data_IF_489601766212
#
_entry.id   IF_489601766212
#
_cell.length_a   1.000
_cell.length_b   1.000
_cell.length_c   1.000
_cell.angle_alpha   90.00
_cell.angle_beta   90.00
_cell.angle_gamma   90.00
#
_symmetry.space_group_name_H-M   'P 1'
#
loop_
_entity.id
_entity.type
_entity.pdbx_description
1 polymer ?
#
# COMPACT_ATOMS: atom_id res chain seq x y z
N UNK A 1 9.02 0.37 -1.46
CA UNK A 1 7.61 0.53 -2.41
C UNK A 1 6.69 -1.18 -2.20
N UNK A 2 5.49 -0.60 -1.90
CA UNK A 2 4.19 -1.37 -1.89
C UNK A 2 3.82 -2.34 -2.88
N UNK A 3 4.10 -3.69 -2.73
CA UNK A 3 3.83 -4.45 -3.63
C UNK A 3 2.50 -5.04 -3.83
N UNK A 4 1.51 -5.29 -4.83
CA UNK A 4 0.35 -5.98 -4.89
C UNK A 4 0.91 -7.43 -4.68
N UNK A 5 0.07 -8.25 -3.65
CA UNK A 5 0.47 -9.76 -3.52
C UNK A 5 -0.90 -10.09 -3.91
N UNK A 6 -1.46 -11.12 -5.09
CA UNK A 6 -2.40 -12.01 -5.60
C UNK A 6 -2.71 -12.86 -3.97
N UNK A 7 -4.05 -13.28 -3.82
CA UNK A 7 -4.70 -14.47 -3.11
C UNK A 7 -5.03 -15.64 -3.67
N UNK A 8 -4.87 -16.82 -3.69
CA UNK A 8 -6.21 -17.75 -3.86
C UNK A 8 -6.47 -18.56 -2.66
N UNK A 9 -8.04 -18.21 -2.64
CA UNK A 9 -9.28 -18.76 -1.42
C UNK A 9 -9.63 -19.66 -1.91
N UNK A 10 -9.61 -20.92 -1.68
CA UNK A 10 -10.26 -22.02 -1.27
C UNK A 10 -11.12 -22.70 -0.54
N UNK A 11 -12.47 -23.26 -0.52
CA UNK A 11 -13.72 -23.64 -0.22
C UNK A 11 -14.02 -24.88 -0.60
N UNK A 12 -13.70 -25.76 0.11
CA UNK A 12 -14.11 -27.11 -0.44
C UNK A 12 -13.55 -27.38 -1.93
N UNK A 13 -12.41 -27.32 -1.84
CA UNK A 13 -11.62 -27.89 -3.23
C UNK A 13 -11.76 -27.10 -4.43
N UNK A 14 -12.22 -25.59 -4.51
CA UNK A 14 -12.88 -25.03 -5.34
C UNK A 14 -12.06 -23.35 -5.52
N UNK A 15 -11.46 -22.87 -5.99
CA UNK A 15 -11.08 -21.21 -6.09
C UNK A 15 -12.21 -20.78 -5.85
N UNK A 16 -12.61 -19.59 -4.23
CA UNK A 16 -14.13 -19.11 -4.04
C UNK A 16 -13.35 -17.67 -3.54
N UNK A 17 -13.60 -16.45 -3.81
CA UNK A 17 -14.02 -15.39 -3.61
C UNK A 17 -15.23 -14.85 -2.05
N UNK A 18 -15.15 -15.03 -0.96
CA UNK A 18 -15.68 -15.10 -0.79
C UNK A 18 -16.11 -13.69 0.44
N UNK A 19 -17.11 -13.40 0.98
CA UNK A 19 -17.41 -11.95 1.88
C UNK A 19 -17.23 -12.46 2.95
N UNK A 20 -16.35 -11.84 3.73
CA UNK A 20 -15.89 -11.90 5.16
C UNK A 20 -17.07 -11.65 6.21
N UNK A 21 -16.90 -12.42 7.16
CA UNK A 21 -17.73 -12.22 8.34
C UNK A 21 -19.30 -13.34 7.90
N UNK A 22 -19.27 -13.58 6.75
CA UNK A 22 -20.27 -14.49 5.84
C UNK A 22 -19.94 -16.13 6.19
N UNK A 23 -19.17 -16.75 6.70
CA UNK A 23 -18.59 -17.82 6.99
C UNK A 23 -19.26 -18.75 8.46
N UNK A 24 -20.54 -19.20 8.20
CA UNK A 24 -21.19 -19.72 9.44
C UNK A 24 -20.64 -21.50 9.47
N UNK A 25 -21.30 -22.30 10.70
CA UNK A 25 -20.87 -22.92 10.67
C UNK A 25 -22.05 -24.18 9.60
N UNK A 26 -23.44 -23.01 9.21
CA UNK A 26 -24.21 -23.76 8.38
C UNK A 26 -24.03 -23.18 6.57
N UNK A 27 -23.73 -23.88 5.72
CA UNK A 27 -23.34 -23.43 4.65
C UNK A 27 -24.30 -22.99 3.95
N UNK A 28 -25.72 -22.85 4.44
CA UNK A 28 -26.69 -21.85 3.78
C UNK A 28 -26.60 -20.19 3.88
N UNK A 29 -25.32 -19.65 4.45
CA UNK A 29 -25.10 -18.10 5.04
C UNK A 29 -23.73 -18.01 4.31
N UNK A 30 -23.05 -18.74 3.95
CA UNK A 30 -22.02 -18.56 2.65
C UNK A 30 -22.65 -17.50 1.58
N UNK A 31 -21.82 -16.19 1.48
CA UNK A 31 -21.62 -15.41 0.58
C UNK A 31 -20.67 -15.36 -0.37
N UNK A 32 -20.84 -16.02 -1.89
CA UNK A 32 -19.40 -16.20 -2.39
C UNK A 32 -19.96 -15.45 -3.37
N UNK A 33 -18.35 -14.29 -3.46
CA UNK A 33 -18.49 -13.12 -4.24
C UNK A 33 -18.41 -13.88 -5.80
N UNK A 34 -17.58 -14.61 -5.91
CA UNK A 34 -17.26 -15.81 -6.63
C UNK A 34 -16.59 -17.25 -6.23
N UNK A 35 -17.37 -17.85 -7.89
CA UNK A 35 -16.70 -19.20 -7.36
C UNK A 35 -15.92 -19.60 -9.33
N UNK A 36 -14.86 -20.10 -9.11
CA UNK A 36 -13.77 -20.33 -10.07
C UNK A 36 -14.63 -21.56 -10.78
N UNK A 37 -14.71 -21.63 -12.41
CA UNK A 37 -14.49 -22.70 -12.62
C UNK A 37 -13.02 -23.34 -12.71
N UNK A 38 -12.23 -22.64 -12.91
CA UNK A 38 -10.77 -22.84 -13.39
C UNK A 38 -9.99 -22.99 -11.96
N UNK A 39 -9.34 -24.66 -12.20
CA UNK A 39 -9.02 -24.70 -10.73
C UNK A 39 -7.71 -23.78 -10.21
N UNK A 40 -6.69 -24.35 -9.07
CA UNK A 40 -6.10 -24.03 -7.85
C UNK A 40 -4.76 -23.71 -8.93
N UNK A 41 -4.59 -24.26 -9.54
CA UNK A 41 -3.26 -24.57 -10.39
C UNK A 41 -3.40 -23.93 -11.81
N UNK A 42 -4.45 -23.20 -11.99
CA UNK A 42 -4.17 -22.12 -12.98
C UNK A 42 -3.90 -21.09 -12.61
N UNK A 43 -4.22 -20.45 -11.47
CA UNK A 43 -4.04 -19.07 -10.80
C UNK A 43 -2.65 -19.50 -10.54
N UNK A 44 -2.02 -20.07 -9.68
CA UNK A 44 -0.75 -20.37 -9.77
C UNK A 44 0.25 -20.11 -10.81
N UNK A 45 0.13 -21.10 -12.28
CA UNK A 45 0.47 -20.55 -13.30
C UNK A 45 0.57 -19.02 -13.38
N UNK A 46 -0.56 -18.43 -13.61
CA UNK A 46 -0.73 -17.37 -13.86
C UNK A 46 0.10 -16.23 -12.91
N UNK A 47 0.54 -16.36 -11.57
CA UNK A 47 1.34 -15.68 -10.23
C UNK A 47 2.29 -15.86 -10.93
N UNK A 48 3.10 -16.90 -11.21
CA UNK A 48 4.46 -17.64 -11.68
C UNK A 48 5.01 -16.59 -13.19
N UNK A 49 4.20 -16.83 -13.68
CA UNK A 49 3.95 -16.25 -15.18
C UNK A 49 4.99 -14.76 -14.73
N UNK A 50 4.08 -13.91 -14.26
CA UNK A 50 3.88 -12.68 -13.83
C UNK A 50 5.14 -12.29 -12.32
N UNK A 51 5.97 -13.33 -11.96
CA UNK A 51 6.71 -13.43 -10.82
C UNK A 51 6.22 -12.92 -9.35
N UNK A 52 4.59 -12.87 -9.39
CA UNK A 52 4.12 -12.23 -8.13
C UNK A 52 4.48 -12.46 -6.97
N UNK A 53 5.54 -12.79 -6.54
CA UNK A 53 5.95 -13.63 -5.04
C UNK A 53 5.70 -12.93 -3.76
N UNK A 54 5.34 -13.64 -2.86
CA UNK A 54 4.72 -13.75 -1.88
C UNK A 54 2.72 -13.78 -1.86
N UNK A 55 2.52 -14.23 -3.14
CA UNK A 55 0.95 -14.79 -3.49
C UNK A 55 0.84 -16.23 -2.17
N UNK A 56 -0.30 -15.74 -1.94
CA UNK A 56 -0.65 -16.97 -0.46
C UNK A 56 -1.76 -17.61 -1.09
N UNK A 57 -1.99 -18.90 -0.65
CA UNK A 57 -3.12 -19.90 -0.88
C UNK A 57 -3.77 -20.10 0.33
N UNK A 58 -5.18 -19.46 0.52
CA UNK A 58 -5.74 -19.62 1.42
C UNK A 58 -6.96 -21.23 1.86
N UNK A 59 -6.76 -21.74 3.20
CA UNK A 59 -7.75 -23.44 3.26
C UNK A 59 -8.58 -22.74 3.50
N UNK A 60 -9.88 -22.61 3.52
CA UNK A 60 -11.25 -22.26 4.16
C UNK A 60 -11.64 -23.49 4.75
N UNK A 61 -11.31 -23.64 5.22
CA UNK A 61 -12.15 -25.41 5.80
C UNK A 61 -11.63 -26.52 5.83
N UNK A 62 -12.12 -27.32 5.56
CA UNK A 62 -11.65 -28.96 5.27
C UNK A 62 -11.86 -29.18 3.95
N UNK A 63 -11.00 -30.08 3.19
CA UNK A 63 -10.97 -30.51 1.89
C UNK A 63 -10.32 -29.64 0.36
N UNK A 64 -9.41 -28.81 1.21
CA UNK A 64 -8.61 -27.66 0.06
C UNK A 64 -7.40 -28.50 0.04
N UNK A 65 -6.96 -29.81 0.63
CA UNK A 65 -5.27 -30.00 0.42
C UNK A 65 -5.62 -30.28 -1.02
N UNK A 66 -6.12 -30.98 -1.68
CA UNK A 66 -5.52 -31.43 -3.44
C UNK A 66 -5.61 -29.96 -3.90
N UNK A 67 -6.23 -29.37 -3.84
CA UNK A 67 -6.15 -27.70 -4.51
C UNK A 67 -5.23 -26.96 -4.06
N UNK A 68 -4.67 -26.66 -2.74
CA UNK A 68 -3.74 -26.18 -1.76
C UNK A 68 -2.17 -26.90 -2.99
N UNK A 69 -2.22 -28.67 -2.92
CA UNK A 69 -1.14 -29.18 -3.59
C UNK A 69 -1.13 -28.61 -4.87
N UNK A 70 -1.94 -28.55 -5.86
CA UNK A 70 -1.91 -28.40 -6.93
C UNK A 70 -1.39 -27.26 -7.10
N UNK A 71 -1.74 -26.25 -6.75
CA UNK A 71 -1.36 -25.21 -7.05
C UNK A 71 0.04 -24.68 -6.26
N UNK A 72 0.43 -25.08 -5.44
CA UNK A 72 1.84 -25.21 -4.76
C UNK A 72 2.78 -26.21 -5.50
N UNK A 73 2.03 -27.00 -6.79
CA UNK A 73 3.19 -27.90 -7.11
C UNK A 73 3.34 -27.22 -8.61
N UNK A 74 2.18 -26.45 -9.14
CA UNK A 74 2.27 -25.66 -10.30
C UNK A 74 3.77 -24.56 -10.15
N UNK A 75 3.68 -23.50 -8.94
CA UNK A 75 4.68 -22.87 -8.58
C UNK A 75 5.55 -23.39 -7.33
N UNK A 76 6.74 -24.58 -7.69
CA UNK A 76 7.18 -24.68 -6.28
C UNK A 76 8.37 -23.49 -5.80
N UNK A 77 8.64 -23.41 -4.87
CA UNK A 77 8.75 -22.50 -4.04
C UNK A 77 8.25 -21.10 -4.09
N UNK A 78 7.12 -20.94 -4.80
CA UNK A 78 7.16 -19.46 -4.88
C UNK A 78 5.32 -19.22 -4.51
N UNK A 79 4.70 -19.76 -3.67
CA UNK A 79 3.80 -19.62 -3.03
C UNK A 79 3.53 -19.85 -1.40
N UNK A 80 2.75 -19.25 -1.13
CA UNK A 80 3.20 -19.10 0.44
C UNK A 80 1.48 -20.18 1.02
N UNK A 81 1.17 -21.02 1.50
CA UNK A 81 0.06 -21.45 2.14
C UNK A 81 -0.43 -21.45 4.03
N UNK A 82 -1.84 -21.15 4.04
CA UNK A 82 -2.05 -21.04 5.18
C UNK A 82 -3.41 -21.72 5.29
N UNK A 83 -4.09 -21.66 6.36
CA UNK A 83 -5.12 -22.68 6.70
C UNK A 83 -4.93 -23.83 7.46
N UNK A 84 -5.63 -24.22 8.36
CA UNK A 84 -4.93 -25.49 8.97
C UNK A 84 -3.70 -25.89 9.24
N UNK A 85 -2.86 -25.07 8.94
CA UNK A 85 -1.05 -25.33 9.41
C UNK A 85 -0.86 -25.53 11.12
N UNK A 86 -0.16 -26.32 11.28
CA UNK A 86 0.21 -26.61 12.63
C UNK A 86 1.41 -27.47 12.98
N UNK A 87 1.94 -27.40 13.43
CA UNK A 87 3.47 -28.67 13.71
C UNK A 87 3.38 -29.83 13.02
N UNK A 88 2.47 -30.52 13.31
CA UNK A 88 2.62 -31.29 12.66
C UNK A 88 2.66 -31.47 10.86
N UNK A 89 2.17 -30.95 10.13
CA UNK A 89 2.47 -30.93 8.50
C UNK A 89 2.93 -29.64 7.94
N UNK A 90 2.86 -28.63 8.72
CA UNK A 90 3.94 -27.38 8.40
C UNK A 90 5.60 -28.07 7.56
N UNK A 91 6.04 -29.16 7.90
CA UNK A 91 7.33 -29.55 6.93
C UNK A 91 6.72 -30.14 5.81
N UNK A 92 5.75 -30.53 5.92
CA UNK A 92 5.01 -31.46 4.76
C UNK A 92 4.89 -30.58 3.43
N UNK A 93 4.52 -29.29 4.04
CA UNK A 93 3.35 -28.24 2.87
C UNK A 93 4.95 -27.80 2.24
N UNK A 94 6.15 -27.57 2.93
CA UNK A 94 7.54 -27.52 2.56
C UNK A 94 7.47 -28.17 1.36
N UNK A 95 7.73 -29.38 2.06
CA UNK A 95 7.85 -30.69 0.98
C UNK A 95 6.91 -30.56 -0.59
N UNK A 96 5.99 -30.20 0.03
CA UNK A 96 5.05 -30.23 -1.12
C UNK A 96 5.13 -28.89 -2.13
N UNK A 97 6.03 -27.82 -2.19
CA UNK A 97 6.46 -27.26 -2.77
C UNK A 97 5.74 -26.06 -2.32
N UNK A 98 5.16 -25.37 -1.50
CA UNK A 98 5.58 -24.04 -0.63
C UNK A 98 6.37 -23.50 -0.38
N UNK A 99 7.20 -22.24 -0.82
CA UNK A 99 7.33 -21.61 0.26
C UNK A 99 7.71 -21.34 1.09
N UNK A 100 6.64 -20.55 1.95
CA UNK A 100 6.32 -20.36 3.41
C UNK A 100 5.23 -21.27 3.55
N UNK A 101 4.92 -21.18 4.73
CA UNK A 101 3.84 -21.98 5.44
C UNK A 101 3.20 -20.70 6.45
N UNK A 102 1.95 -20.74 6.29
CA UNK A 102 1.30 -19.54 7.42
C UNK A 102 0.12 -19.89 8.26
N UNK A 103 0.49 -19.53 9.57
CA UNK A 103 0.06 -20.22 10.82
C UNK A 103 -0.85 -19.21 10.90
N UNK A 104 -2.19 -19.65 11.55
CA UNK A 104 -3.16 -19.00 11.95
C UNK A 104 -3.69 -18.78 13.60
N UNK A 105 -5.09 -19.85 13.23
CA UNK A 105 -5.44 -20.02 14.25
C UNK A 105 -4.87 -20.71 15.35
N UNK A 106 -4.39 -21.75 15.20
CA UNK A 106 -3.28 -22.89 15.81
C UNK A 106 -2.11 -22.04 17.00
N UNK A 107 -2.22 -20.69 17.00
CA UNK A 107 -1.79 -20.27 17.74
C UNK A 107 -2.34 -19.57 19.06
N UNK A 108 -3.79 -19.86 18.97
CA UNK A 108 -4.72 -19.55 20.34
C UNK A 108 -5.27 -20.84 20.08
N UNK A 109 -4.91 -21.17 20.93
CA UNK A 109 -5.72 -22.75 22.15
C UNK A 109 -6.68 -21.57 23.07
N UNK A 110 -7.66 -22.24 22.54
CA UNK A 110 -9.33 -21.53 23.42
C UNK A 110 -9.11 -20.17 23.31
N UNK A 111 -8.93 -20.29 22.36
CA UNK A 111 -8.42 -17.93 21.89
C UNK A 111 -7.66 -17.18 22.95
N UNK A 112 -6.81 -17.68 23.63
CA UNK A 112 -5.43 -17.22 24.17
C UNK A 112 -4.20 -17.90 23.80
N UNK A 113 -3.24 -16.37 23.24
CA UNK A 113 -2.23 -16.97 22.59
C UNK A 113 -1.24 -17.33 23.20
N UNK A 114 -0.40 -18.67 22.60
CA UNK A 114 0.64 -19.27 23.15
C UNK A 114 1.92 -19.34 22.47
N UNK A 115 3.03 -19.11 22.59
CA UNK A 115 4.22 -18.86 22.07
C UNK A 115 5.00 -20.12 21.81
N UNK A 116 4.62 -21.13 22.79
CA UNK A 116 4.84 -22.48 22.69
C UNK A 116 4.75 -23.03 21.29
N UNK A 117 3.01 -22.91 20.99
CA UNK A 117 3.34 -23.56 19.32
C UNK A 117 3.86 -22.84 18.18
N UNK A 118 3.90 -20.94 18.23
CA UNK A 118 4.38 -20.52 17.21
C UNK A 118 6.19 -21.22 17.41
N UNK A 119 6.69 -21.50 18.70
CA UNK A 119 8.23 -22.22 18.83
C UNK A 119 7.89 -23.82 18.15
N UNK A 120 6.77 -24.67 18.52
CA UNK A 120 7.00 -25.81 17.70
C UNK A 120 6.53 -25.69 16.12
N UNK A 121 5.51 -24.78 15.72
CA UNK A 121 5.85 -24.86 14.25
C UNK A 121 7.12 -24.33 13.22
N UNK A 122 7.83 -23.52 14.64
CA UNK A 122 9.39 -23.40 13.59
C UNK A 122 10.17 -24.04 13.82
N UNK A 123 10.41 -24.71 15.15
CA UNK A 123 11.19 -26.40 15.05
C UNK A 123 10.68 -27.44 14.19
N UNK A 124 9.37 -27.49 14.02
CA UNK A 124 9.16 -28.81 12.66
C UNK A 124 9.42 -27.82 11.33
N UNK A 125 9.76 -26.87 11.16
CA UNK A 125 10.56 -25.92 10.08
C UNK A 125 12.20 -25.86 9.99
N UNK A 126 12.75 -26.62 11.04
CA UNK A 126 13.77 -27.22 10.99
C UNK A 126 14.83 -25.52 11.89
N UNK A 127 14.02 -24.65 12.96
CA UNK A 127 14.13 -23.38 13.34
C UNK A 127 14.06 -22.31 11.95
N UNK A 128 13.59 -22.67 10.74
CA UNK A 128 14.42 -21.56 9.79
C UNK A 128 12.92 -20.65 9.57
N UNK A 129 12.94 -19.75 9.92
CA UNK A 129 12.14 -18.78 10.07
C UNK A 129 11.54 -18.34 9.11
N UNK A 130 12.68 -18.64 7.86
CA UNK A 130 12.36 -18.06 6.46
C UNK A 130 11.30 -18.76 5.99
N UNK A 131 10.56 -19.96 6.10
CA UNK A 131 9.46 -20.82 5.80
C UNK A 131 8.03 -20.17 6.74
N UNK A 132 8.46 -19.22 7.45
CA UNK A 132 7.27 -19.04 8.39
C UNK A 132 6.50 -17.61 8.01
N UNK A 133 5.17 -17.52 8.16
CA UNK A 133 4.54 -16.15 8.17
C UNK A 133 3.38 -16.43 9.28
N UNK A 134 3.36 -15.18 10.11
CA UNK A 134 2.25 -15.20 10.83
C UNK A 134 1.21 -14.37 10.25
N UNK A 135 0.24 -15.18 11.00
CA UNK A 135 -1.42 -14.03 9.72
C UNK A 135 -1.80 -13.67 11.45
N UNK A 136 -2.53 -12.88 11.79
CA UNK A 136 -3.20 -12.08 12.31
C UNK A 136 -4.41 -11.32 11.82
N UNK A 137 -5.33 -12.41 11.90
CA UNK A 137 -6.62 -11.79 11.96
C UNK A 137 -7.46 -10.97 12.54
N UNK A 138 -7.77 -9.73 12.47
CA UNK A 138 -7.86 -8.78 13.30
C UNK A 138 -9.07 -8.13 13.15
N UNK A 139 -9.61 -7.58 13.96
CA UNK A 139 -10.96 -6.81 13.97
C UNK A 139 -11.06 -5.48 14.82
N UNK A 140 -11.75 -4.29 14.39
CA UNK A 140 -11.47 -3.20 15.20
C UNK A 140 -12.37 -2.89 16.17
N UNK A 141 -11.90 -2.57 18.13
CA UNK A 141 -12.38 -2.51 19.24
C UNK A 141 -12.00 -0.84 19.42
N UNK A 142 -12.99 -0.06 19.25
CA UNK A 142 -12.83 1.34 19.51
C UNK A 142 -11.71 1.97 18.98
N UNK A 143 -10.68 2.01 19.60
CA UNK A 143 -9.24 2.13 18.59
C UNK A 143 -7.86 1.83 18.69
N UNK A 144 -8.21 1.00 18.83
CA UNK A 144 -6.95 -0.42 18.33
C UNK A 144 -7.79 -1.54 17.92
N UNK A 145 -6.93 -2.55 17.64
CA UNK A 145 -7.67 -3.63 17.01
C UNK A 145 -7.31 -5.45 17.84
N UNK A 146 -8.07 -6.42 17.82
CA UNK A 146 -7.63 -7.33 18.56
C UNK A 146 -8.00 -8.37 17.59
N UNK A 147 -6.98 -9.44 17.87
CA UNK A 147 -7.10 -10.56 16.81
C UNK A 147 -8.48 -11.52 16.96
N UNK A 148 -8.98 -12.04 16.05
CA UNK A 148 -10.07 -12.67 15.90
C UNK A 148 -9.63 -14.09 15.22
N UNK A 149 -10.57 -15.14 15.96
CA UNK A 149 -10.71 -16.47 15.35
C UNK A 149 -11.77 -17.10 14.72
N UNK A 150 -11.62 -18.08 14.65
CA UNK A 150 -12.88 -18.72 13.92
C UNK A 150 -13.98 -18.61 13.07
N UNK A 151 -13.10 -17.88 11.59
CA UNK A 151 -13.67 -17.33 10.93
C UNK A 151 -14.34 -15.78 11.49
N UNK A 152 -13.86 -15.07 12.22
CA UNK A 152 -14.22 -13.69 12.95
C UNK A 152 -15.37 -13.45 14.03
N UNK A 153 -15.43 -14.92 14.07
CA UNK A 153 -16.50 -15.25 15.40
C UNK A 153 -16.13 -15.30 16.86
N UNK A 154 -14.90 -15.36 17.37
CA UNK A 154 -14.49 -15.51 18.38
C UNK A 154 -13.26 -14.22 18.83
N UNK A 155 -13.33 -13.24 19.46
CA UNK A 155 -12.05 -12.32 19.71
C UNK A 155 -11.08 -12.94 20.78
N UNK A 156 -9.99 -13.17 20.40
CA UNK A 156 -8.70 -13.89 21.25
C UNK A 156 -8.56 -12.29 22.44
N UNK A 157 -7.41 -12.56 23.65
CA UNK A 157 -7.00 -12.18 24.32
C UNK A 157 -5.96 -11.06 23.76
N UNK A 158 -5.48 -11.23 22.56
CA UNK A 158 -4.20 -10.66 21.86
C UNK A 158 -4.51 -9.33 21.31
N UNK A 159 -4.35 -8.41 21.72
CA UNK A 159 -4.48 -7.07 20.88
C UNK A 159 -3.41 -7.00 20.45
N UNK A 160 -3.55 -6.16 19.03
CA UNK A 160 -2.22 -6.36 17.99
C UNK A 160 -2.22 -5.07 17.74
N UNK A 161 -0.68 -4.64 18.27
CA UNK A 161 0.16 -3.51 18.66
C UNK A 161 1.31 -3.99 18.36
N UNK A 162 2.37 -2.76 18.31
CA UNK A 162 4.26 -2.92 18.65
C UNK A 162 4.54 -4.19 19.34
N UNK A 163 4.18 -4.29 20.60
CA UNK A 163 4.44 -5.16 21.74
C UNK A 163 4.22 -6.69 21.16
N UNK A 164 2.83 -6.73 20.12
CA UNK A 164 2.52 -8.13 20.26
C UNK A 164 3.55 -8.32 18.57
N UNK A 165 3.28 -7.26 17.81
CA UNK A 165 4.50 -7.45 16.77
C UNK A 165 5.92 -7.93 17.16
N UNK A 166 6.90 -7.10 17.76
CA UNK A 166 7.75 -7.31 18.41
C UNK A 166 7.80 -8.55 19.52
N UNK A 167 7.12 -9.06 19.48
CA UNK A 167 7.00 -10.66 20.22
C UNK A 167 6.88 -11.73 19.45
N UNK A 168 6.58 -11.58 18.35
CA UNK A 168 6.46 -12.78 16.85
C UNK A 168 7.28 -12.65 16.27
N UNK A 169 8.16 -11.46 15.63
CA UNK A 169 9.15 -11.34 14.76
C UNK A 169 10.09 -12.26 14.95
N UNK A 170 10.87 -12.46 15.96
CA UNK A 170 11.49 -13.42 16.04
C UNK A 170 11.57 -14.39 15.27
N UNK A 171 10.58 -15.40 15.46
CA UNK A 171 9.57 -16.16 15.08
C UNK A 171 9.40 -16.65 13.73
N UNK A 172 8.92 -15.56 12.74
CA UNK A 172 8.68 -15.30 11.81
C UNK A 172 9.60 -14.41 10.52
N UNK A 173 9.58 -14.86 9.13
CA UNK A 173 10.02 -13.79 8.42
C UNK A 173 9.07 -13.29 7.79
N UNK A 174 7.59 -13.21 8.20
CA UNK A 174 6.75 -11.87 7.44
C UNK A 174 5.55 -12.22 8.02
N UNK A 175 4.60 -10.78 8.61
CA UNK A 175 3.35 -10.63 8.78
C UNK A 175 2.30 -11.06 7.35
N UNK A 176 1.24 -11.37 7.66
CA UNK A 176 -0.43 -11.56 7.18
C UNK A 176 -1.32 -10.96 7.85
N UNK A 177 -1.87 -9.43 7.62
CA UNK A 177 -2.68 -9.28 8.68
C UNK A 177 -4.10 -8.80 7.65
N UNK A 178 -4.66 -10.03 8.25
CA UNK A 178 -6.53 -9.64 8.07
C UNK A 178 -7.58 -8.60 8.52
N UNK A 179 -7.56 -7.45 7.68
CA UNK A 179 -8.49 -6.61 8.85
C UNK A 179 -10.08 -7.33 8.03
N UNK A 180 -10.81 -8.19 8.90
CA UNK A 180 -12.06 -8.51 8.83
C UNK A 180 -13.02 -7.99 8.35
N UNK A 181 -12.87 -7.15 9.25
CA UNK A 181 -14.12 -5.92 9.28
C UNK A 181 -14.37 -5.12 7.60
N UNK A 182 -13.32 -5.20 6.72
CA UNK A 182 -13.12 -5.01 5.36
C UNK A 182 -13.00 -6.61 4.45
N UNK A 183 -12.81 -7.18 4.80
CA UNK A 183 -12.33 -8.67 3.59
C UNK A 183 -13.82 -8.62 2.70
N UNK A 184 -13.43 -9.00 1.61
CA UNK A 184 -14.55 -9.44 0.53
C UNK A 184 -15.92 -8.21 0.42
N UNK A 185 -15.52 -6.78 1.40
CA UNK A 185 -16.68 -6.21 1.14
C UNK A 185 -16.48 -4.89 0.53
N UNK A 186 -15.01 -4.83 -0.20
CA UNK A 186 -14.76 -3.63 -1.68
C UNK A 186 -15.01 -2.27 -0.70
N UNK A 187 -14.90 -2.09 -0.16
CA UNK A 187 -15.38 -0.80 1.10
C UNK A 187 -13.80 0.19 1.20
N UNK A 188 -12.93 -0.43 0.80
CA UNK A 188 -11.54 0.29 1.21
C UNK A 188 -10.99 -0.03 2.20
N UNK A 189 -9.52 0.33 2.28
CA UNK A 189 -8.41 -0.11 3.21
C UNK A 189 -8.77 0.39 5.23
N UNK A 190 -8.42 -0.01 6.07
CA UNK A 190 -8.67 0.55 7.26
C UNK A 190 -6.99 1.30 7.10
N UNK A 191 -6.99 2.60 6.69
CA UNK A 191 -5.98 3.19 6.69
C UNK A 191 -5.34 3.49 8.14
N UNK A 192 -5.84 3.70 9.12
CA UNK A 192 -5.21 3.57 10.36
C UNK A 192 -4.32 2.38 10.95
N UNK A 193 -4.83 1.33 10.53
CA UNK A 193 -4.12 -0.10 10.63
C UNK A 193 -2.83 0.13 9.73
N UNK A 194 -2.94 0.40 8.54
CA UNK A 194 -1.66 0.53 7.37
C UNK A 194 -0.56 1.65 8.11
N UNK A 195 -0.94 2.58 8.31
CA UNK A 195 0.14 3.51 9.35
C UNK A 195 0.58 2.82 10.67
N UNK A 196 -0.52 2.36 11.31
CA UNK A 196 0.38 1.20 11.93
C UNK A 196 0.98 0.61 12.34
N UNK A 197 0.88 -0.76 11.12
CA UNK A 197 1.90 -1.85 10.66
C UNK A 197 2.85 -1.18 10.22
N UNK A 198 3.14 0.05 9.51
CA UNK A 198 4.18 0.45 8.83
C UNK A 198 5.23 1.18 10.12
N UNK A 199 4.93 1.06 11.04
CA UNK A 199 5.37 1.62 12.50
C UNK A 199 5.97 0.68 13.61
N UNK A 200 5.17 -0.29 13.29
CA UNK A 200 4.94 -1.82 14.26
C UNK A 200 6.34 -2.76 13.54
N UNK A 201 6.24 -3.04 12.09
CA UNK A 201 7.01 -4.09 11.68
C UNK A 201 8.04 -3.70 11.32
N UNK A 202 8.90 -4.60 11.84
CA UNK A 202 10.33 -3.86 11.02
C UNK A 202 10.59 -5.18 10.22
N UNK A 203 9.76 -6.05 9.99
CA UNK A 203 9.96 -7.59 8.87
C UNK A 203 8.95 -6.97 7.68
N UNK A 204 9.08 -7.47 6.94
CA UNK A 204 7.81 -7.46 5.79
C UNK A 204 5.81 -8.10 6.35
N UNK A 205 5.12 -7.18 5.48
CA UNK A 205 4.18 -7.27 6.05
C UNK A 205 3.28 -7.00 4.74
N UNK A 206 2.54 -7.60 4.75
CA UNK A 206 1.37 -7.98 4.08
C UNK A 206 0.11 -7.20 4.33
N UNK A 207 -0.85 -6.20 4.09
CA UNK A 207 -2.44 -5.94 4.52
C UNK A 207 -3.43 -7.12 3.67
N UNK A 208 -4.09 -7.09 4.36
CA UNK A 208 -5.76 -7.86 3.67
C UNK A 208 -6.66 -7.29 3.77
N UNK A 209 -7.62 -7.13 3.41
CA UNK A 209 -8.48 -6.55 3.84
C UNK A 209 -9.07 -5.32 3.07
N UNK A 210 -10.26 -5.40 2.24
CA UNK A 210 -11.09 -4.67 1.88
C UNK A 210 -10.53 -3.31 0.43
N UNK A 211 -9.42 -4.26 -0.38
CA UNK A 211 -8.90 -3.42 -1.56
C UNK A 211 -9.63 -3.98 -2.51
N UNK A 212 -9.64 -2.51 -3.31
CA UNK A 212 -11.03 -2.93 -4.37
C UNK A 212 -10.17 -2.27 -5.62
N UNK A 213 -8.97 -1.35 -6.10
CA UNK A 213 -8.42 -0.90 -6.84
C UNK A 213 -6.84 -0.49 -6.84
N UNK A 214 -6.37 0.15 -8.09
CA UNK A 214 -4.77 0.65 -8.06
C UNK A 214 -4.63 1.88 -7.19
N UNK A 215 -5.26 2.62 -7.08
CA UNK A 215 -5.79 3.43 -6.17
C UNK A 215 -5.24 3.29 -4.50
N UNK A 216 -5.72 1.87 -4.56
CA UNK A 216 -5.82 1.40 -2.77
C UNK A 216 -4.12 1.01 -2.82
N UNK A 217 -3.88 1.06 -3.78
CA UNK A 217 -2.12 0.73 -3.55
C UNK A 217 -1.37 1.94 -3.47
N UNK A 218 -1.39 2.61 -4.39
CA UNK A 218 -1.05 4.23 -4.13
C UNK A 218 -1.31 5.06 -2.76
N UNK A 219 -2.89 4.33 -2.06
CA UNK A 219 -2.81 4.66 -0.60
C UNK A 219 -1.95 3.95 0.29
N UNK A 220 -2.22 2.91 -0.19
CA UNK A 220 -1.22 1.91 1.02
C UNK A 220 0.44 2.18 0.67
N UNK A 221 1.05 2.78 -0.16
CA UNK A 221 2.26 2.85 -0.58
C UNK A 221 2.85 4.62 0.09
N UNK A 222 1.56 5.30 0.57
CA UNK A 222 2.09 6.69 0.54
C UNK A 222 1.75 6.69 2.00
N UNK A 223 1.07 5.74 2.80
CA UNK A 223 0.52 5.67 4.44
C UNK A 223 1.65 4.83 4.75
N UNK A 224 1.97 4.06 4.04
CA UNK A 224 3.61 3.02 4.33
C UNK A 224 4.57 3.51 4.81
N UNK A 225 4.73 4.29 3.00
CA UNK A 225 6.31 4.72 2.61
C UNK A 225 6.85 3.72 2.31
N UNK A 226 5.32 2.79 1.41
CA UNK A 226 5.99 1.76 0.91
C UNK A 226 6.93 0.21 1.95
N UNK A 227 6.44 0.34 2.83
CA UNK A 227 6.55 -0.59 3.89
C UNK A 227 5.56 -1.85 4.43
N UNK A 228 4.26 -1.63 4.06
CA UNK A 228 3.63 -2.29 3.63
C UNK A 228 2.77 -2.72 2.40
N UNK A 229 3.11 -4.35 1.91
CA UNK A 229 2.40 -5.46 0.78
C UNK A 229 1.09 -4.81 0.96
N UNK A 230 0.07 -4.71 -0.18
CA UNK A 230 -1.81 -5.24 0.06
C UNK A 230 -2.24 -6.38 -0.85
N UNK A 231 -2.78 -6.95 -0.52
CA UNK A 231 -3.46 -7.96 -1.15
C UNK A 231 -4.58 -7.61 -1.60
N UNK A 232 -4.94 -7.60 -3.17
CA UNK A 232 -6.16 -7.79 -3.92
C UNK A 232 -6.78 -9.04 -4.24
N UNK A 233 -7.88 -9.24 -3.32
CA UNK A 233 -8.74 -10.71 -3.93
C UNK A 233 -9.65 -10.58 -5.00
N UNK A 234 -10.82 -9.97 -4.15
CA UNK A 234 -12.63 -10.53 -5.31
C UNK A 234 -12.59 -9.56 -6.04
N UNK A 235 -11.96 -8.10 -5.68
CA UNK A 235 -12.02 -6.72 -6.68
C UNK A 235 -11.13 -7.39 -8.35
N UNK A 236 -10.54 -8.36 -8.40
CA UNK A 236 -9.99 -8.45 -9.52
C UNK A 236 -11.14 -8.99 -10.17
N UNK A 237 -10.50 -8.73 -11.90
CA UNK A 237 -11.47 -9.54 -12.76
C UNK A 237 -10.72 -11.00 -12.68
N UNK A 238 -9.76 -11.40 -12.61
CA UNK A 238 -10.11 -13.13 -12.76
C UNK A 238 -10.25 -13.89 -11.87
N UNK A 239 -11.13 -13.05 -10.97
CA UNK A 239 -11.96 -13.69 -10.11
C UNK A 239 -13.33 -12.89 -9.75
N UNK A 240 -13.89 -12.47 -11.43
CA UNK A 240 -15.47 -12.36 -11.35
C UNK A 240 -15.79 -10.81 -10.88
N UNK A 241 -14.55 -10.14 -10.38
CA UNK A 241 -14.80 -8.86 -10.04
C UNK A 241 -14.53 -7.34 -11.09
N UNK A 242 -14.85 -6.37 -10.64
CA UNK A 242 -14.90 -5.12 -11.74
C UNK A 242 -13.97 -3.71 -11.47
N UNK A 243 -13.63 -4.43 -9.72
CA UNK A 243 -13.01 -3.08 -9.27
C UNK A 243 -11.64 -2.70 -9.61
N UNK A 244 -10.62 -3.98 -10.24
CA UNK A 244 -9.15 -3.78 -10.66
C UNK A 244 -8.82 -5.13 -12.13
N UNK A 245 -8.38 -4.44 -12.90
CA UNK A 245 -7.69 -5.65 -13.61
C UNK A 245 -6.43 -5.92 -13.02
N UNK A 246 -6.01 -7.81 -13.20
CA UNK A 246 -4.93 -8.18 -13.20
C UNK A 246 -4.12 -7.47 -13.48
N UNK A 247 -4.06 -7.17 -14.54
CA UNK A 247 -2.55 -6.64 -15.72
C UNK A 247 -2.45 -5.20 -14.75
N UNK A 248 -3.19 -4.70 -14.43
CA UNK A 248 -2.99 -3.24 -13.85
C UNK A 248 -2.42 -3.05 -12.44
N UNK A 249 -2.31 -4.12 -11.89
CA UNK A 249 -1.82 -4.45 -10.44
C UNK A 249 -0.53 -5.08 -11.03
N UNK A 250 -0.41 -5.73 -12.12
CA UNK A 250 1.16 -6.51 -12.49
C UNK A 250 1.94 -5.44 -13.17
N UNK A 251 1.49 -4.25 -13.68
CA UNK A 251 2.01 -3.02 -14.23
C UNK A 251 2.41 -2.19 -13.06
N UNK A 252 1.71 -2.13 -11.79
CA UNK A 252 2.16 -1.56 -10.42
C UNK A 252 3.26 -2.49 -9.75
N UNK A 253 3.29 -3.50 -10.51
CA UNK A 253 4.89 -4.55 -9.51
C UNK A 253 6.26 -4.04 -10.39
N UNK A 254 5.59 -3.83 -11.62
CA UNK A 254 7.00 -4.23 -12.74
C UNK A 254 7.20 -2.17 -12.91
N UNK A 255 6.32 -1.61 -12.66
CA UNK A 255 6.95 0.10 -12.98
C UNK A 255 7.71 0.72 -11.87
N UNK A 256 8.70 0.90 -12.32
CA UNK A 256 9.67 2.36 -11.77
C UNK A 256 8.38 3.21 -11.94
N UNK A 257 7.15 3.89 -11.59
CA UNK A 257 6.35 4.58 -11.91
C UNK A 257 6.24 5.74 -10.78
N UNK A 258 7.26 5.18 -9.76
CA UNK A 258 7.45 5.68 -8.63
C UNK A 258 8.90 6.64 -8.83
N UNK A 259 9.91 6.31 -9.32
CA UNK A 259 10.72 6.89 -9.76
C UNK A 259 11.12 8.36 -10.48
N UNK A 260 10.20 8.73 -11.16
CA UNK A 260 9.75 9.65 -12.20
C UNK A 260 8.87 10.33 -11.37
N UNK A 261 7.71 10.24 -10.50
CA UNK A 261 6.99 10.71 -10.08
C UNK A 261 7.58 11.41 -8.81
N UNK A 262 8.61 10.86 -8.11
CA UNK A 262 9.06 11.48 -6.89
C UNK A 262 9.92 12.30 -7.15
N UNK A 263 10.85 12.05 -8.30
CA UNK A 263 11.80 12.49 -8.94
C UNK A 263 10.81 14.06 -9.80
N UNK A 264 9.87 13.91 -10.24
CA UNK A 264 9.11 15.39 -10.92
C UNK A 264 9.05 16.11 -9.83
N UNK A 265 8.03 15.42 -8.71
CA UNK A 265 7.57 16.29 -7.59
C UNK A 265 8.45 16.88 -7.01
N UNK A 266 9.59 16.24 -6.40
CA UNK A 266 10.90 17.13 -5.93
C UNK A 266 11.69 17.77 -6.75
N UNK A 267 11.60 17.78 -8.06
CA UNK A 267 12.14 18.99 -9.29
C UNK A 267 11.04 20.25 -9.17
N UNK A 268 9.78 19.66 -8.91
CA UNK A 268 8.60 20.99 -9.49
C UNK A 268 9.06 21.90 -7.24
N UNK A 269 8.80 20.83 -6.45
CA UNK A 269 8.95 21.60 -5.07
C UNK A 269 10.38 22.35 -5.35
N UNK A 270 11.65 22.07 -5.62
CA UNK A 270 12.94 22.66 -5.92
C UNK A 270 12.32 24.41 -6.72
N UNK A 271 11.83 23.90 -7.50
CA UNK A 271 11.39 25.22 -9.18
C UNK A 271 10.92 26.60 -8.05
N UNK A 272 9.65 25.69 -7.41
CA UNK A 272 8.99 26.09 -6.60
C UNK A 272 9.50 27.20 -5.53
N UNK A 273 10.13 26.34 -4.84
CA UNK A 273 10.90 27.80 -3.58
C UNK A 273 11.98 28.60 -4.24
N UNK A 274 12.55 27.92 -5.54
CA UNK A 274 13.79 28.65 -6.03
C UNK A 274 13.25 30.10 -6.34
N UNK A 275 12.07 29.97 -7.22
CA UNK A 275 11.06 30.92 -7.85
C UNK A 275 10.52 31.80 -7.20
N UNK A 276 10.39 31.27 -5.72
CA UNK A 276 9.08 32.24 -4.99
C UNK A 276 10.26 33.20 -4.38
N UNK A 277 11.90 32.44 -3.61
CA UNK A 277 12.85 32.91 -3.19
C UNK A 277 13.59 34.60 -4.34
N UNK A 278 13.81 34.15 -5.20
CA UNK A 278 14.02 35.05 -6.49
C UNK A 278 13.15 35.90 -6.60
N UNK A 279 12.04 36.00 -6.68
CA UNK A 279 11.23 37.22 -6.69
C UNK A 279 11.11 38.49 -5.76
N UNK A 280 10.85 37.38 -3.71
CA UNK A 280 11.00 38.56 -2.75
C UNK A 280 12.18 38.83 -2.95
N UNK A 281 13.61 38.64 -3.00
CA UNK A 281 14.65 38.92 -3.24
C UNK A 281 14.87 40.38 -4.31
N UNK A 282 14.48 39.92 -5.04
CA UNK A 282 13.94 40.79 -6.52
C UNK A 282 13.90 42.51 -6.25
N UNK A 283 12.63 41.75 -5.27
CA UNK A 283 11.36 43.17 -5.03
C UNK A 283 12.25 43.66 -3.76
N UNK A 284 12.49 43.23 -2.78
CA UNK A 284 13.53 43.85 -1.71
C UNK A 284 14.69 44.79 -2.20
N UNK A 285 15.36 44.18 -3.12
CA UNK A 285 16.66 44.88 -3.86
C UNK A 285 15.76 46.01 -5.06
N UNK A 286 14.71 46.18 -5.40
CA UNK A 286 14.08 47.45 -5.72
C UNK A 286 13.42 48.43 -4.59
N UNK A 287 13.11 48.19 -3.94
CA UNK A 287 12.34 48.89 -2.77
C UNK A 287 13.66 49.87 -2.23
N UNK A 288 15.12 49.66 -2.46
CA UNK A 288 16.00 51.01 -2.01
C UNK A 288 15.92 52.56 -2.53
N UNK A 289 15.29 52.32 -3.95
CA UNK A 289 15.13 53.86 -4.72
C UNK A 289 13.47 54.37 -4.77
N UNK A 290 12.83 53.58 -4.58
CA UNK A 290 11.02 53.92 -4.50
C UNK A 290 10.46 54.79 -3.26
N UNK A 291 9.42 55.21 -3.73
CA UNK A 291 8.58 56.61 -2.93
C UNK A 291 7.84 55.72 -1.78
N UNK A 292 7.23 56.08 -0.64
CA UNK A 292 6.96 55.17 0.19
C UNK A 292 5.27 54.75 0.39
N UNK A 293 4.84 54.95 -0.51
CA UNK A 293 3.46 54.16 -1.21
C UNK A 293 3.85 53.01 -2.17
N UNK A 294 4.54 52.93 -2.78
CA UNK A 294 5.14 52.13 -4.07
C UNK A 294 6.05 51.17 -3.39
N UNK A 295 7.13 51.60 -2.07
CA UNK A 295 7.11 50.54 -0.90
C UNK A 295 6.22 49.77 -0.34
N UNK A 296 5.30 49.96 -0.08
CA UNK A 296 4.11 49.78 0.72
C UNK A 296 3.16 48.67 -0.35
N UNK A 297 3.13 48.88 -1.22
CA UNK A 297 2.54 48.02 -2.78
C UNK A 297 3.24 46.90 -2.46
N UNK A 298 4.74 47.24 -2.66
CA UNK A 298 5.40 45.82 -3.27
C UNK A 298 5.61 45.08 -1.52
N UNK A 299 5.54 45.37 -0.36
CA UNK A 299 5.65 44.79 0.97
C UNK A 299 4.51 43.61 0.42
N UNK A 300 3.19 44.32 0.08
CA UNK A 300 1.91 43.26 -0.20
C UNK A 300 2.14 42.34 -1.11
N UNK A 301 3.02 42.81 -2.19
CA UNK A 301 2.75 42.00 -3.22
C UNK A 301 3.98 40.82 -2.83
N UNK A 302 4.95 40.90 -2.03
CA UNK A 302 5.92 39.49 -1.11
C UNK A 302 5.04 38.99 -0.68
N UNK A 303 4.23 39.14 0.22
CA UNK A 303 3.86 38.94 1.29
C UNK A 303 2.51 37.84 0.45
N UNK A 304 2.03 37.96 -0.28
CA UNK A 304 1.14 37.41 -1.30
C UNK A 304 1.51 36.82 -2.02
N UNK A 305 2.78 36.88 -2.49
CA UNK A 305 3.56 35.74 -2.92
C UNK A 305 3.98 34.48 -1.89
N UNK A 306 3.99 35.06 -0.86
CA UNK A 306 5.06 33.54 -0.10
C UNK A 306 3.87 32.98 0.21
N UNK A 307 2.38 33.86 0.60
CA UNK A 307 1.51 32.86 1.01
C UNK A 307 0.58 32.16 -0.21
N UNK A 308 1.14 32.31 -1.78
CA UNK A 308 0.58 31.64 -2.83
C UNK A 308 1.70 30.41 -2.89
N UNK A 309 3.09 30.51 -2.62
CA UNK A 309 4.29 29.37 -2.54
C UNK A 309 3.72 28.21 -1.61
N UNK A 310 3.03 29.01 -0.28
CA UNK A 310 2.97 27.77 0.86
C UNK A 310 1.44 27.01 0.12
N UNK A 311 0.62 27.61 -0.23
CA UNK A 311 -0.60 27.29 -0.57
C UNK A 311 -0.17 26.28 -2.12
N UNK A 312 0.46 26.53 -2.46
CA UNK A 312 1.09 25.41 -3.51
C UNK A 312 2.16 24.32 -3.22
N UNK A 313 2.98 24.42 -2.06
CA UNK A 313 3.71 23.31 -1.42
C UNK A 313 2.69 22.70 -0.58
N UNK A 314 1.67 23.22 -0.08
CA UNK A 314 0.84 22.36 0.66
C UNK A 314 -0.13 21.37 -0.18
N UNK A 315 -0.58 21.80 -1.52
CA UNK A 315 -1.15 21.38 -2.60
C UNK A 315 -0.31 19.88 -3.13
N UNK A 316 0.95 20.44 -3.52
CA UNK A 316 1.90 19.79 -3.50
C UNK A 316 2.25 18.86 -2.48
N UNK A 317 2.56 18.66 -1.07
CA UNK A 317 2.69 17.66 -0.03
C UNK A 317 1.02 16.75 -0.07
N UNK A 318 -0.24 17.56 -0.14
CA UNK A 318 -1.35 16.67 -0.23
C UNK A 318 -1.67 15.70 -1.54
N UNK A 319 -0.97 15.75 -2.26
CA UNK A 319 -1.23 14.89 -3.45
C UNK A 319 -1.93 13.53 -3.57
N UNK A 320 -3.25 14.15 -4.23
CA UNK A 320 -4.42 12.99 -4.75
C UNK A 320 -4.77 13.09 -6.05
N UNK A 321 -4.18 12.87 -6.98
CA UNK A 321 -4.41 12.17 -8.35
C UNK A 321 -4.34 13.58 -9.30
N UNK A 322 -5.30 12.91 -10.68
CA UNK A 322 -5.26 14.05 -11.87
C UNK A 322 -5.51 15.44 -11.69
N UNK A 323 -6.73 15.77 -10.48
CA UNK A 323 -6.54 17.23 -10.01
C UNK A 323 -5.82 17.89 -9.84
N UNK A 324 -4.05 17.54 -9.17
CA UNK A 324 -3.47 18.21 -8.86
C UNK A 324 -2.26 18.38 -9.95
N UNK A 325 -3.15 17.84 -11.28
CA UNK A 325 -2.09 18.21 -12.75
C UNK A 325 -2.73 19.63 -13.17
N UNK A 326 -4.14 19.91 -13.23
CA UNK A 326 -4.67 21.06 -13.42
C UNK A 326 -4.44 21.82 -12.57
N UNK A 327 -4.22 21.91 -10.71
CA UNK A 327 -4.15 22.46 -9.96
C UNK A 327 -2.49 23.06 -10.16
N UNK A 328 -1.81 22.39 -10.25
CA UNK A 328 -0.51 22.48 -10.58
C UNK A 328 -0.41 23.41 -11.68
N UNK A 329 -0.71 23.20 -12.67
CA UNK A 329 -0.77 23.76 -13.83
C UNK A 329 -1.29 24.75 -13.82
N UNK A 330 -1.99 25.37 -12.76
CA UNK A 330 -3.06 26.89 -12.55
C UNK A 330 -1.82 27.53 -11.29
N UNK A 331 -1.46 26.76 -10.38
CA UNK A 331 -0.23 27.29 -9.77
C UNK A 331 1.18 27.62 -10.71
N UNK A 332 1.38 26.92 -11.23
CA UNK A 332 2.32 27.63 -12.45
C UNK A 332 1.95 28.15 -13.11
N UNK A 333 0.64 28.50 -13.70
CA UNK A 333 0.20 29.90 -14.47
C UNK A 333 -0.01 30.79 -14.12
N UNK A 334 -0.06 31.15 -12.31
CA UNK A 334 -0.50 31.82 -11.42
C UNK A 334 0.86 32.63 -11.49
N UNK A 335 1.92 31.85 -10.72
CA UNK A 335 3.64 32.30 -10.74
C UNK A 335 3.74 32.47 -12.13
N UNK A 336 3.84 32.69 -13.34
CA UNK A 336 4.10 32.66 -14.18
C UNK A 336 3.73 34.37 -14.77
N UNK A 337 2.41 34.41 -14.60
CA UNK A 337 1.54 35.52 -14.39
C UNK A 337 2.08 36.57 -13.07
N UNK A 338 1.88 36.12 -12.05
CA UNK A 338 2.72 37.10 -11.24
C UNK A 338 4.08 37.60 -11.49
N UNK A 339 5.12 36.91 -12.16
CA UNK A 339 6.58 36.98 -12.83
C UNK A 339 5.92 38.22 -14.11
N UNK A 340 5.01 38.10 -14.79
CA UNK A 340 4.78 38.66 -16.03
C UNK A 340 4.66 40.09 -15.42
N UNK A 341 3.47 40.70 -14.12
CA UNK A 341 2.82 41.17 -13.79
C UNK A 341 4.36 42.17 -12.98
N UNK A 342 4.89 41.64 -12.38
CA UNK A 342 6.44 41.85 -11.88
C UNK A 342 7.47 42.60 -12.99
N UNK A 343 7.16 42.38 -13.80
CA UNK A 343 8.26 42.41 -15.19
C UNK A 343 7.55 44.03 -15.78
N UNK A 344 6.50 43.97 -15.41
CA UNK A 344 5.80 45.17 -16.25
C UNK A 344 5.87 45.96 -15.22
N UNK A 345 6.11 45.87 -13.61
CA UNK A 345 6.58 47.05 -12.49
C UNK A 345 7.95 46.95 -12.84
N UNK A 346 9.11 46.20 -13.21
CA UNK A 346 10.67 46.57 -12.99
C UNK A 346 11.25 46.52 -14.48
N UNK A 347 11.43 47.96 -14.82
CA UNK A 347 12.41 48.35 -16.02
C UNK A 347 13.69 48.11 -15.51
N UNK A 348 13.67 47.21 -14.87
CA UNK A 348 15.39 46.76 -14.63
C UNK A 348 16.23 45.88 -15.85
N UNK A 349 16.76 46.29 -16.39
CA UNK A 349 17.82 46.18 -17.08
C UNK A 349 18.60 44.30 -16.95
N UNK A 350 19.21 44.35 -15.21
CA UNK A 350 19.43 43.03 -14.88
C UNK A 350 18.17 41.78 -15.33
N UNK A 351 16.92 42.22 -15.15
CA UNK A 351 15.87 41.42 -15.42
C UNK A 351 15.78 40.55 -16.41
N UNK A 352 15.64 41.80 -17.86
CA UNK A 352 15.95 41.24 -18.44
C UNK A 352 17.10 40.75 -19.34
N UNK A 353 18.82 40.46 -18.76
CA UNK A 353 19.51 39.73 -18.90
C UNK A 353 19.50 38.76 -18.10
N UNK A 354 18.69 38.23 -16.79
CA UNK A 354 18.66 37.37 -16.31
C UNK A 354 17.62 36.14 -17.32
N UNK A 355 16.42 36.57 -17.26
CA UNK A 355 14.96 35.85 -18.44
C UNK A 355 15.93 35.52 -19.48
N UNK A 356 16.82 36.24 -20.46
CA UNK A 356 17.60 35.65 -21.42
C UNK A 356 18.86 34.37 -21.10
N UNK A 357 19.14 34.67 -20.11
CA UNK A 357 20.61 33.66 -19.70
C UNK A 357 19.18 32.34 -19.20
N UNK A 358 18.06 32.43 -18.97
CA UNK A 358 17.49 31.01 -18.30
C UNK A 358 16.18 30.39 -19.33
N UNK A 359 16.03 31.50 -20.32
CA UNK A 359 14.96 31.07 -21.02
C UNK A 359 15.28 29.68 -21.92
N UNK A 360 16.71 29.58 -21.66
CA UNK A 360 17.30 28.44 -22.69
C UNK A 360 17.54 26.73 -21.95
N UNK A 361 17.06 27.05 -19.95
CA UNK A 361 16.99 25.37 -19.90
C UNK A 361 15.11 25.09 -19.62
N UNK A 362 14.79 26.12 -20.08
CA UNK A 362 13.16 25.77 -20.14
C UNK A 362 12.67 24.49 -21.49
N UNK A 363 13.43 25.12 -22.53
CA UNK A 363 13.27 24.47 -23.90
C UNK A 363 13.83 23.42 -23.77
N UNK A 364 15.14 23.06 -23.52
CA UNK A 364 15.56 21.82 -23.52
C UNK A 364 15.01 20.70 -22.49
N UNK A 365 14.35 20.93 -21.79
CA UNK A 365 13.76 19.92 -20.51
C UNK A 365 12.09 19.61 -20.92
N UNK A 366 10.89 19.73 -22.46
CA UNK A 366 10.41 19.86 -22.40
C UNK A 366 9.86 18.63 -23.39
#
# INVERSE_FOLDING_TARGET
MTRFRPCIDLHAGSVKQIVGGTLTTTSTDLKTNYVSKLPAGHYAKLYKDNDLTGAHVIMLGPGNEEAAREACSEWKQGLQVGGGITDQNAAQWIDWGADKVIVTSYLFPEATFTLNRLKTVLKSLGDDKNKLVVDLSCRKRGNTWFVAMNKWQTMTDMELNQNSISLLEPYCSEFLIHAADNEGLQQGIDTELVMSLAQWCSIPVTYAGGGRNVEDLELVERLSRGAVDLTIGSALDIFGGSGVKFDDCIAWNQEEFHAWTKQARDRLYQSLVITAELVASTVEASESEKSGLEQTRNAYLIEALRAKRFEAVRAIEEYDGADTIAAISEAVHNIGTAFVALNSIVESDQLKKFVAAHAGHAAESA
#
